data_IF_490740114641
#
_entry.id   IF_490740114641
#
_cell.length_a   1.000
_cell.length_b   1.000
_cell.length_c   1.000
_cell.angle_alpha   90.00
_cell.angle_beta   90.00
_cell.angle_gamma   90.00
#
_symmetry.space_group_name_H-M   'P 1'
#
loop_
_entity.id
_entity.type
_entity.pdbx_description
1 polymer ?
#
# COMPACT_ATOMS: atom_id res chain seq x y z
N UNK A 1 -12.22 -6.19 -27.71
CA UNK A 1 -11.95 -5.33 -27.03
C UNK A 1 -12.98 -5.17 -26.18
N UNK A 2 -12.38 -4.73 -24.74
CA UNK A 2 -13.36 -4.76 -23.47
C UNK A 2 -13.97 -3.57 -23.25
N UNK A 3 -15.14 -3.70 -22.67
CA UNK A 3 -16.20 -2.63 -23.02
C UNK A 3 -15.45 -1.28 -22.34
N UNK A 4 -14.62 -1.71 -20.88
CA UNK A 4 -13.99 -0.75 -20.37
C UNK A 4 -13.13 0.04 -20.83
N UNK A 5 -12.24 -0.52 -21.90
CA UNK A 5 -10.83 -0.14 -22.77
C UNK A 5 -9.65 -0.15 -21.91
N UNK A 6 -9.68 -1.53 -20.82
CA UNK A 6 -8.72 -1.88 -19.93
C UNK A 6 -9.02 -3.61 -20.06
N UNK A 7 -7.59 -3.94 -20.60
CA UNK A 7 -7.57 -5.69 -20.02
C UNK A 7 -7.83 -5.95 -19.17
N UNK A 8 -8.43 -7.69 -18.83
CA UNK A 8 -8.53 -8.00 -17.89
C UNK A 8 -6.86 -8.25 -16.95
N UNK A 9 -5.75 -8.52 -17.66
CA UNK A 9 -4.74 -8.73 -17.08
C UNK A 9 -4.53 -7.37 -16.71
N UNK A 10 -4.60 -6.34 -17.27
CA UNK A 10 -4.28 -5.17 -16.55
C UNK A 10 -4.72 -4.80 -15.42
N UNK A 11 -5.63 -5.00 -14.92
CA UNK A 11 -6.61 -5.43 -13.93
C UNK A 11 -5.90 -5.79 -13.07
N UNK A 12 -5.53 -7.17 -12.70
CA UNK A 12 -5.22 -8.12 -12.24
C UNK A 12 -3.79 -7.50 -11.94
N UNK A 13 -3.10 -7.12 -12.58
CA UNK A 13 -1.75 -6.68 -12.01
C UNK A 13 -1.72 -5.26 -11.41
N UNK A 14 -2.48 -4.29 -11.67
CA UNK A 14 -2.94 -3.11 -11.60
C UNK A 14 -3.07 -3.66 -9.76
N UNK A 15 -3.69 -4.56 -9.38
CA UNK A 15 -4.87 -5.01 -8.36
C UNK A 15 -3.43 -5.43 -7.36
N UNK A 16 -2.36 -6.36 -8.17
CA UNK A 16 -1.40 -7.23 -7.19
C UNK A 16 -0.54 -6.25 -6.99
N UNK A 17 0.28 -5.21 -7.83
CA UNK A 17 1.02 -4.57 -7.18
C UNK A 17 1.41 -3.98 -6.11
N UNK A 18 0.34 -3.24 -5.42
CA UNK A 18 0.24 -2.46 -3.89
C UNK A 18 0.49 -3.79 -2.93
N UNK A 19 -0.39 -4.98 -3.55
CA UNK A 19 0.21 -6.08 -2.34
C UNK A 19 1.75 -6.48 -2.31
N UNK A 20 2.23 -6.50 -3.63
CA UNK A 20 3.80 -6.96 -4.04
C UNK A 20 4.55 -5.73 -3.50
N UNK A 21 4.47 -4.25 -3.30
CA UNK A 21 5.32 -3.66 -2.89
C UNK A 21 5.33 -3.18 -1.54
N UNK A 22 3.75 -3.51 -0.39
CA UNK A 22 3.71 -3.94 1.05
C UNK A 22 4.30 -4.78 1.30
N UNK A 23 4.62 -6.22 0.59
CA UNK A 23 5.25 -7.69 1.11
C UNK A 23 6.74 -7.15 0.74
N UNK A 24 7.02 -6.50 -0.09
CA UNK A 24 8.45 -6.34 -0.62
C UNK A 24 9.29 -5.05 0.57
N UNK A 25 8.28 -4.37 1.03
CA UNK A 25 9.01 -3.41 2.95
C UNK A 25 8.80 -4.75 3.65
N UNK A 26 8.14 -5.45 3.80
CA UNK A 26 7.98 -6.65 4.93
C UNK A 26 9.20 -7.46 5.03
N UNK A 27 9.58 -7.79 3.88
CA UNK A 27 10.73 -9.18 3.70
C UNK A 27 12.39 -8.12 3.89
N UNK A 28 12.05 -6.90 3.15
CA UNK A 28 13.28 -6.29 3.63
C UNK A 28 13.37 -6.03 4.74
N UNK A 29 12.32 -5.32 5.77
CA UNK A 29 12.53 -5.17 6.92
C UNK A 29 12.83 -6.19 7.88
N UNK A 30 12.06 -7.39 7.79
CA UNK A 30 12.86 -8.85 8.29
C UNK A 30 14.11 -9.43 7.98
N UNK A 31 14.79 -9.20 7.18
CA UNK A 31 16.28 -9.50 6.84
C UNK A 31 16.79 -8.73 7.76
N UNK A 32 16.60 -6.85 7.84
CA UNK A 32 17.41 -6.27 8.47
C UNK A 32 16.99 -5.40 9.39
N UNK A 33 15.86 -6.48 10.87
CA UNK A 33 15.15 -6.71 11.78
C UNK A 33 15.18 -5.17 12.03
N UNK A 34 14.27 -4.35 11.12
CA UNK A 34 13.97 -3.01 11.19
C UNK A 34 12.90 -2.96 12.31
N UNK A 35 12.92 -1.69 12.89
CA UNK A 35 12.11 -1.35 14.39
C UNK A 35 10.39 -1.71 13.88
N UNK A 36 9.71 -2.13 14.30
CA UNK A 36 8.14 -1.87 13.70
C UNK A 36 7.49 -0.69 13.17
N UNK A 37 7.87 0.32 14.15
CA UNK A 37 7.33 1.64 13.71
C UNK A 37 7.92 1.88 12.64
N UNK A 38 9.15 2.00 12.33
CA UNK A 38 9.38 2.36 10.84
C UNK A 38 8.83 1.41 9.60
N UNK A 39 9.01 0.06 9.89
CA UNK A 39 8.45 -0.94 9.01
C UNK A 39 6.87 -0.22 8.42
N UNK A 40 5.85 0.35 9.77
CA UNK A 40 4.62 0.64 9.41
C UNK A 40 4.72 1.95 8.54
N UNK A 41 5.71 2.85 8.74
CA UNK A 41 5.52 3.90 8.09
C UNK A 41 6.22 3.98 6.58
N UNK A 42 7.19 3.20 6.68
CA UNK A 42 7.66 2.75 4.97
C UNK A 42 6.35 2.09 4.49
N UNK A 43 5.60 0.95 5.42
CA UNK A 43 4.25 0.28 4.06
C UNK A 43 3.52 1.21 4.14
N UNK A 44 3.03 2.40 5.20
CA UNK A 44 2.30 3.39 4.73
C UNK A 44 2.42 4.36 3.20
N UNK A 45 3.84 4.89 3.36
CA UNK A 45 4.45 5.29 2.12
C UNK A 45 4.21 4.54 1.07
N UNK A 46 4.52 3.54 0.58
CA UNK A 46 3.85 2.63 -0.44
C UNK A 46 2.81 2.73 -0.97
N UNK A 47 1.63 2.42 0.45
CA UNK A 47 0.10 2.86 -0.21
C UNK A 47 -0.17 4.11 -0.26
N UNK A 48 0.28 4.68 -0.23
CA UNK A 48 0.06 6.68 -0.22
C UNK A 48 0.64 6.90 -1.84
N UNK A 49 1.74 6.23 -1.92
CA UNK A 49 2.18 6.52 -3.41
C UNK A 49 1.60 5.24 -4.79
N UNK A 50 0.81 4.56 -4.22
CA UNK A 50 0.26 3.84 -4.97
C UNK A 50 -1.37 4.27 -5.21
N UNK A 51 -1.86 4.94 -3.95
CA UNK A 51 -2.92 5.81 -3.76
C UNK A 51 -3.11 7.27 -4.92
N UNK A 52 -2.06 8.07 -4.74
CA UNK A 52 -1.74 8.81 -5.85
C UNK A 52 -1.40 8.30 -7.06
N UNK A 53 -0.36 7.21 -7.52
CA UNK A 53 -0.60 6.99 -8.91
C UNK A 53 -1.95 6.43 -9.58
N UNK A 54 -2.39 5.68 -8.84
CA UNK A 54 -4.23 5.05 -9.35
C UNK A 54 -5.40 6.41 -9.35
N UNK A 55 -4.81 7.30 -8.74
CA UNK A 55 -6.24 8.41 -8.90
C UNK A 55 -5.26 9.63 -10.07
N UNK A 56 -4.31 9.88 -9.71
CA UNK A 56 -3.59 10.84 -10.43
C UNK A 56 -2.86 10.55 -11.79
N UNK A 57 -2.27 9.81 -11.57
CA UNK A 57 -1.36 9.25 -12.76
C UNK A 57 -1.46 8.52 -13.89
N UNK A 58 -2.70 7.66 -13.44
CA UNK A 58 -3.09 6.92 -14.53
C UNK A 58 -4.28 7.44 -15.40
N UNK A 59 -3.93 7.25 -16.85
CA UNK A 59 -5.34 8.21 -17.57
C UNK A 59 -6.41 7.34 -17.87
N UNK A 60 -8.10 8.05 -17.68
CA UNK A 60 -8.92 7.60 -18.19
C UNK A 60 -8.84 6.69 -19.03
N UNK A 61 -9.79 5.51 -19.36
CA UNK A 61 -10.69 4.72 -17.83
C UNK A 61 -9.60 4.18 -17.00
N UNK A 62 -8.47 3.88 -17.44
CA UNK A 62 -7.56 2.88 -17.05
C UNK A 62 -7.66 3.30 -15.03
N UNK A 63 -7.84 4.89 -14.52
CA UNK A 63 -7.86 4.98 -13.33
C UNK A 63 -8.61 3.87 -12.38
N UNK A 64 -7.84 3.80 -11.13
CA UNK A 64 -8.51 2.75 -10.06
C UNK A 64 -8.82 3.58 -9.29
N UNK A 65 -9.93 4.71 -9.00
CA UNK A 65 -10.27 5.21 -7.81
C UNK A 65 -10.99 4.65 -6.69
N UNK A 66 -11.33 3.47 -6.97
CA UNK A 66 -11.61 2.75 -5.13
C UNK A 66 -10.34 2.26 -4.83
N UNK A 67 -9.64 1.29 -5.88
CA UNK A 67 -8.17 1.07 -5.01
C UNK A 67 -7.24 2.14 -4.78
N UNK A 68 -7.25 3.47 -5.25
CA UNK A 68 -7.05 4.28 -4.22
C UNK A 68 -7.37 4.29 -3.03
N UNK A 69 -8.53 4.70 -2.85
CA UNK A 69 -9.32 4.91 -1.56
C UNK A 69 -8.61 4.27 -0.61
N UNK A 70 -8.91 2.72 -0.83
CA UNK A 70 -8.41 1.54 -0.37
C UNK A 70 -7.27 2.12 0.38
N UNK A 71 -6.15 1.99 -0.44
CA UNK A 71 -5.02 2.10 -0.62
C UNK A 71 -4.71 3.95 0.49
N UNK A 72 -5.58 4.37 0.44
CA UNK A 72 -5.43 6.14 1.57
C UNK A 72 -6.00 5.59 2.59
N UNK A 73 -6.67 4.75 3.17
CA UNK A 73 -7.40 4.51 4.07
C UNK A 73 -6.75 3.32 4.53
N UNK A 74 -5.88 2.31 3.93
CA UNK A 74 -4.90 1.61 4.25
C UNK A 74 -3.58 2.15 4.91
N UNK A 75 -2.95 3.37 4.36
CA UNK A 75 -2.02 4.21 4.84
C UNK A 75 -2.50 4.62 5.97
N UNK A 76 -3.59 5.41 6.51
CA UNK A 76 -3.58 5.88 7.57
C UNK A 76 -3.99 4.82 8.84
N UNK A 77 -4.35 3.56 8.37
CA UNK A 77 -4.43 2.60 9.24
C UNK A 77 -2.86 2.51 9.25
N UNK A 78 -2.26 2.32 9.08
CA UNK A 78 -0.89 1.95 9.19
C UNK A 78 -0.10 3.13 9.72
N UNK A 79 0.11 4.39 9.18
CA UNK A 79 0.72 5.96 9.98
C UNK A 79 0.16 5.46 11.53
N UNK A 80 -1.46 5.10 12.00
CA UNK A 80 -1.77 5.08 13.08
C UNK A 80 -1.13 4.19 14.25
N UNK A 81 -1.04 2.76 13.40
CA UNK A 81 -0.61 1.27 14.11
C UNK A 81 0.68 2.16 14.38
N UNK A 82 1.64 2.69 13.30
CA UNK A 82 3.24 3.08 13.59
C UNK A 82 3.10 3.77 14.88
N UNK A 83 2.48 4.78 14.69
CA UNK A 83 2.43 6.27 15.70
C UNK A 83 2.55 5.07 17.10
N UNK A 84 1.26 4.10 17.24
CA UNK A 84 1.05 3.60 18.68
C UNK A 84 2.23 2.20 19.03
N UNK A 85 2.67 1.84 17.76
CA UNK A 85 4.39 0.88 17.98
C UNK A 85 5.26 1.42 18.60
N UNK A 86 5.51 3.13 18.01
CA UNK A 86 6.47 3.96 18.65
C UNK A 86 6.42 4.44 19.91
N UNK A 87 5.14 4.22 20.50
CA UNK A 87 4.95 5.08 21.78
C UNK A 87 5.12 3.53 23.30
N UNK A 88 4.27 2.59 22.58
CA UNK A 88 4.15 1.18 23.30
C UNK A 88 4.50 -0.02 22.56
N UNK A 89 5.80 -0.27 22.46
CA UNK A 89 6.07 -1.43 21.65
C UNK A 89 5.60 -2.89 22.45
N UNK A 90 5.56 -2.48 23.68
CA UNK A 90 4.90 -3.46 24.40
C UNK A 90 3.88 -4.29 24.33
N UNK A 91 2.81 -3.32 23.77
CA UNK A 91 1.09 -4.28 23.60
C UNK A 91 1.22 -4.49 21.93
N UNK A 92 2.55 -4.94 21.33
CA UNK A 92 2.60 -5.29 19.89
C UNK A 92 2.48 -6.56 19.93
N UNK A 93 2.51 -7.35 20.09
CA UNK A 93 2.83 -8.85 19.74
C UNK A 93 2.33 -8.83 18.40
N UNK A 94 3.74 -9.31 17.94
CA UNK A 94 4.16 -9.92 16.63
C UNK A 94 5.26 -10.16 16.88
#
# INVERSE_FOLDING_TARGET
>A
MTHTGVDVIDFILYTIYPVIGIFVVEAISRVIKIQKWIKLWSQAGVAIGFAIYYWFILPSPQNFPLTAIVMFVLALALIYQGRRAKISPEQSNY
#
